data_IF_798302339286
#
_entry.id   IF_798302339286
#
_cell.length_a   1.000
_cell.length_b   1.000
_cell.length_c   1.000
_cell.angle_alpha   90.00
_cell.angle_beta   90.00
_cell.angle_gamma   90.00
#
_symmetry.space_group_name_H-M   'P 1'
#
loop_
_entity.id
_entity.type
_entity.pdbx_description
1 polymer ?
#
# COMPACT_ATOMS: atom_id res chain seq x y z
N UNK A 1 14.33 3.75 21.94
CA UNK A 1 13.70 3.18 20.52
C UNK A 1 12.48 2.84 20.70
N UNK A 2 11.84 3.24 19.73
CA UNK A 2 10.61 1.98 19.54
C UNK A 2 10.70 1.33 18.51
N UNK A 3 10.89 -0.01 18.76
CA UNK A 3 10.76 -0.74 17.94
C UNK A 3 9.40 -1.52 17.35
N UNK A 4 9.36 -1.38 16.57
CA UNK A 4 7.65 -2.10 15.94
C UNK A 4 8.16 -3.26 15.07
N UNK A 5 9.04 -4.03 15.73
CA UNK A 5 9.21 -5.07 15.13
C UNK A 5 8.17 -6.56 14.95
N UNK A 6 7.13 -6.40 16.40
CA UNK A 6 6.35 -7.34 16.24
C UNK A 6 5.17 -6.72 15.26
N UNK A 7 4.98 -5.90 15.16
CA UNK A 7 4.21 -5.31 13.92
C UNK A 7 4.06 -5.41 12.60
N UNK A 8 5.20 -5.39 12.52
CA UNK A 8 6.08 -5.98 11.16
C UNK A 8 6.10 -7.46 10.83
N UNK A 9 6.15 -8.18 12.11
CA UNK A 9 6.51 -9.26 11.86
C UNK A 9 4.99 -9.39 11.22
N UNK A 10 3.96 -9.12 12.33
CA UNK A 10 2.09 -9.66 11.58
C UNK A 10 2.20 -9.57 10.78
N UNK A 11 2.38 -8.31 10.14
CA UNK A 11 2.02 -7.79 8.76
C UNK A 11 2.49 -8.69 7.63
N UNK A 12 3.97 -8.98 7.88
CA UNK A 12 4.86 -9.72 6.92
C UNK A 12 4.33 -11.35 7.08
N UNK A 13 3.81 -11.88 8.15
CA UNK A 13 3.00 -13.31 8.24
C UNK A 13 1.81 -13.06 7.60
N UNK A 14 1.18 -12.00 7.75
CA UNK A 14 -0.22 -12.07 7.29
C UNK A 14 -0.30 -12.03 5.56
N UNK A 15 0.69 -11.44 5.21
CA UNK A 15 1.12 -11.35 3.68
C UNK A 15 1.65 -12.81 2.79
N UNK A 16 1.99 -13.52 3.81
CA UNK A 16 2.98 -14.42 3.08
C UNK A 16 1.65 -15.51 3.40
N UNK A 17 0.47 -15.49 4.63
CA UNK A 17 -0.47 -16.51 4.75
C UNK A 17 -1.44 -16.45 3.42
N UNK A 18 -1.58 -15.06 3.27
CA UNK A 18 -2.58 -14.67 1.75
C UNK A 18 -1.61 -14.99 0.55
N UNK A 19 -0.61 -14.71 0.47
CA UNK A 19 0.03 -15.66 -0.53
C UNK A 19 0.20 -16.73 -0.84
N UNK A 20 0.54 -17.28 -0.09
CA UNK A 20 1.07 -18.81 0.04
C UNK A 20 -0.68 -19.71 -0.05
N UNK A 21 -1.14 -19.18 0.92
CA UNK A 21 -3.01 -20.11 1.28
C UNK A 21 -3.80 -20.05 -0.24
N UNK A 22 -4.11 -20.99 0.20
CA UNK A 22 -5.65 -21.51 -1.12
C UNK A 22 -6.65 -20.52 -0.79
N UNK A 23 -7.43 -20.54 -1.54
CA UNK A 23 -8.60 -19.61 -1.64
C UNK A 23 -9.43 -20.34 -0.52
N UNK A 24 -9.37 -21.20 0.50
CA UNK A 24 -10.27 -21.75 0.86
C UNK A 24 -9.80 -21.44 2.68
N UNK A 25 -8.49 -21.35 2.50
CA UNK A 25 -8.06 -20.74 3.51
C UNK A 25 -8.23 -19.41 4.25
N UNK A 26 -8.69 -18.63 3.15
CA UNK A 26 -8.95 -16.86 3.22
C UNK A 26 -9.36 -16.88 4.23
N UNK A 27 -10.33 -16.92 4.79
CA UNK A 27 -11.31 -16.80 5.69
C UNK A 27 -10.75 -17.00 7.33
N UNK A 28 -10.06 -18.08 6.97
CA UNK A 28 -8.81 -18.14 8.31
C UNK A 28 -7.93 -17.60 8.38
N UNK A 29 -7.28 -17.57 7.50
CA UNK A 29 -6.45 -16.36 7.62
C UNK A 29 -6.93 -15.33 8.14
N UNK A 30 -8.19 -14.31 6.99
CA UNK A 30 -8.17 -13.03 8.01
C UNK A 30 -8.52 -13.04 9.04
N UNK A 31 -9.67 -13.98 9.51
CA UNK A 31 -9.74 -14.46 11.10
C UNK A 31 -8.72 -14.19 11.95
N UNK A 32 -7.77 -14.96 11.61
CA UNK A 32 -6.42 -15.09 12.41
C UNK A 32 -5.58 -14.10 12.16
N UNK A 33 -5.66 -13.23 11.42
CA UNK A 33 -4.67 -11.62 12.07
C UNK A 33 -5.59 -10.60 11.69
N UNK A 34 -6.53 -10.46 11.63
CA UNK A 34 -7.80 -9.51 11.79
C UNK A 34 -8.43 -9.29 12.82
N UNK A 35 -8.83 -8.08 13.82
CA UNK A 35 -9.97 -8.00 14.72
C UNK A 35 -10.72 -8.42 14.06
N UNK A 36 -12.44 -8.79 14.94
CA UNK A 36 -13.91 -9.24 14.52
C UNK A 36 -14.58 -8.12 13.92
N UNK A 37 -13.80 -6.86 14.19
CA UNK A 37 -14.66 -5.71 14.28
C UNK A 37 -14.02 -4.79 13.37
N UNK A 38 -12.58 -5.53 12.36
CA UNK A 38 -11.37 -4.91 11.53
C UNK A 38 -12.31 -4.35 10.46
N UNK A 39 -12.06 -2.43 10.24
CA UNK A 39 -12.40 -1.74 9.79
C UNK A 39 -11.14 -1.57 7.79
N UNK A 40 -11.79 -2.10 7.27
CA UNK A 40 -10.76 -2.27 6.04
C UNK A 40 -11.76 -1.11 4.98
N UNK A 41 -10.96 -0.37 4.70
CA UNK A 41 -11.33 0.90 3.82
C UNK A 41 -10.34 1.00 2.67
N UNK A 42 -11.50 0.97 1.01
CA UNK A 42 -10.66 1.10 -0.11
C UNK A 42 -11.87 2.00 -0.96
N UNK A 43 -11.67 1.89 -2.24
CA UNK A 43 -12.76 2.71 -3.11
C UNK A 43 -13.65 1.57 -3.45
N UNK A 44 -14.15 2.49 -4.95
CA UNK A 44 -15.56 1.83 -5.92
C UNK A 44 -14.51 0.48 -6.49
N UNK A 45 -14.95 -0.89 -6.40
CA UNK A 45 -16.26 -1.05 -6.12
C UNK A 45 -16.29 -1.86 -4.71
N UNK A 46 -15.58 -1.97 -4.02
CA UNK A 46 -15.47 -2.52 -2.55
C UNK A 46 -15.93 -1.73 -1.46
N UNK A 47 -15.69 -0.49 -1.61
CA UNK A 47 -15.68 0.51 -0.60
C UNK A 47 -15.50 0.27 0.73
N UNK A 48 -15.93 0.29 2.25
CA UNK A 48 -15.62 0.10 3.34
C UNK A 48 -16.29 -1.65 3.82
N UNK A 49 -15.36 -1.71 4.47
CA UNK A 49 -15.76 -3.60 4.66
C UNK A 49 -15.71 -3.37 6.04
N UNK A 50 -16.26 -4.11 7.18
CA UNK A 50 -15.94 -4.77 8.39
C UNK A 50 -15.99 -6.12 8.84
N UNK A 51 -15.18 -6.60 9.41
CA UNK A 51 -14.83 -7.84 9.74
C UNK A 51 -13.67 -8.72 8.71
N UNK A 52 -13.01 -9.11 9.26
CA UNK A 52 -12.28 -10.43 8.43
C UNK A 52 -12.45 -11.29 7.40
N UNK A 53 -14.29 -11.61 7.67
CA UNK A 53 -14.94 -12.76 7.09
C UNK A 53 -15.34 -11.51 5.71
N UNK A 54 -15.52 -10.85 6.00
CA UNK A 54 -16.22 -9.54 4.51
C UNK A 54 -15.21 -9.53 3.97
N UNK A 55 -13.83 -8.70 4.61
CA UNK A 55 -12.93 -8.58 3.39
C UNK A 55 -12.71 -9.87 3.08
N UNK A 56 -12.84 -11.16 3.57
CA UNK A 56 -12.05 -12.44 2.97
C UNK A 56 -12.74 -12.44 1.43
N UNK A 57 -14.01 -13.15 1.84
CA UNK A 57 -15.17 -13.49 0.75
C UNK A 57 -15.27 -12.18 -0.32
N UNK A 58 -15.38 -10.75 0.29
CA UNK A 58 -15.59 -9.94 -0.97
C UNK A 58 -14.13 -9.61 -2.36
N UNK A 59 -12.92 -9.32 -1.07
CA UNK A 59 -12.14 -9.17 -2.11
C UNK A 59 -10.96 -10.38 -2.07
N UNK A 60 -10.33 -10.94 -0.50
CA UNK A 60 -9.36 -11.94 -0.95
C UNK A 60 -9.67 -13.09 -2.04
N UNK A 61 -10.68 -13.41 -1.11
CA UNK A 61 -11.18 -15.02 -2.25
C UNK A 61 -11.66 -14.31 -4.02
N UNK A 62 -12.17 -14.01 -4.28
CA UNK A 62 -12.44 -13.61 -5.42
C UNK A 62 -11.10 -13.10 -6.51
N UNK A 63 -10.49 -12.49 -5.49
CA UNK A 63 -9.01 -12.26 -6.46
C UNK A 63 -8.24 -13.13 -5.90
N UNK A 64 -7.52 -14.05 -5.11
CA UNK A 64 -6.78 -15.11 -5.55
C UNK A 64 -7.51 -16.07 -6.29
N UNK A 65 -8.59 -16.01 -6.40
CA UNK A 65 -9.68 -17.13 -7.47
C UNK A 65 -9.31 -16.86 -8.85
N UNK A 66 -8.85 -15.31 -9.20
CA UNK A 66 -8.70 -14.98 -10.46
C UNK A 66 -7.05 -15.21 -10.73
N UNK A 67 -6.36 -14.96 -9.71
CA UNK A 67 -4.96 -14.66 -10.03
C UNK A 67 -4.42 -16.29 -9.17
N UNK A 68 -3.35 -16.60 -10.12
CA UNK A 68 -2.85 -17.96 -9.74
C UNK A 68 -1.32 -17.79 -9.45
N UNK A 69 -0.71 -17.81 -8.60
CA UNK A 69 0.71 -18.10 -7.67
C UNK A 69 0.57 -16.30 -7.69
N UNK A 70 -0.36 -15.81 -6.67
CA UNK A 70 -0.21 -14.57 -6.29
C UNK A 70 1.22 -14.63 -5.29
N UNK A 71 1.47 -13.13 -5.60
CA UNK A 71 2.97 -12.86 -4.91
C UNK A 71 2.95 -10.92 -4.92
N UNK A 72 3.59 -10.98 -3.86
CA UNK A 72 3.70 -9.63 -2.97
C UNK A 72 5.03 -8.93 -3.06
N UNK A 73 5.52 -8.25 -4.35
CA UNK A 73 6.85 -7.62 -4.51
C UNK A 73 6.27 -5.99 -3.75
N UNK A 74 7.26 -5.99 -2.71
CA UNK A 74 7.13 -4.63 -1.77
C UNK A 74 8.55 -4.00 -2.36
N UNK A 75 8.21 -2.21 -2.55
CA UNK A 75 9.28 -1.66 -2.83
C UNK A 75 9.41 -0.77 -1.91
N UNK A 76 8.24 -0.31 -0.46
CA UNK A 76 8.26 0.31 0.05
C UNK A 76 7.81 -0.45 1.51
N UNK A 77 8.11 -0.48 2.31
CA UNK A 77 8.14 -1.30 3.72
C UNK A 77 8.17 -0.64 5.19
N UNK A 78 7.58 0.34 5.70
CA UNK A 78 8.07 0.64 7.47
C UNK A 78 7.00 0.47 8.40
N UNK A 79 7.48 0.89 9.85
CA UNK A 79 6.42 0.98 10.63
C UNK A 79 6.07 2.50 11.16
N UNK A 80 5.59 3.06 11.85
CA UNK A 80 5.73 4.26 12.67
C UNK A 80 4.59 4.53 13.45
N UNK A 81 4.40 5.14 14.33
CA UNK A 81 3.35 6.03 14.89
C UNK A 81 2.79 7.03 14.52
N UNK A 82 1.00 6.90 14.15
CA UNK A 82 0.59 8.03 13.20
C UNK A 82 0.59 9.47 14.88
N UNK A 83 1.20 10.50 14.22
CA UNK A 83 1.03 11.88 15.40
C UNK A 83 0.25 12.47 15.26
N UNK A 84 -0.71 12.08 14.30
CA UNK A 84 -1.64 13.14 13.88
C UNK A 84 -3.31 13.10 14.44
N UNK A 85 -3.14 11.41 15.09
CA UNK A 85 -4.06 10.70 15.87
C UNK A 85 -3.25 11.22 17.19
N UNK A 86 -4.01 12.13 18.23
CA UNK A 86 -4.09 12.11 19.71
C UNK A 86 -4.13 10.98 20.38
N UNK A 87 -3.78 9.09 19.75
CA UNK A 87 -3.81 7.74 20.39
C UNK A 87 -2.37 6.94 20.08
N UNK A 88 -1.67 7.95 19.61
CA UNK A 88 -0.21 6.97 19.48
C UNK A 88 -0.66 5.90 18.30
N UNK A 89 -1.53 5.88 17.94
CA UNK A 89 -1.80 4.40 17.09
C UNK A 89 -0.75 3.73 16.23
N UNK A 90 0.05 2.85 16.05
CA UNK A 90 1.27 1.98 15.10
C UNK A 90 0.31 1.91 13.86
N UNK A 91 1.08 2.01 12.82
CA UNK A 91 0.61 1.61 11.57
C UNK A 91 1.74 0.60 11.01
N UNK A 92 1.67 0.26 9.94
CA UNK A 92 2.40 -0.55 8.94
C UNK A 92 2.34 0.14 7.88
N UNK A 93 2.92 0.13 7.31
CA UNK A 93 2.81 0.63 5.36
C UNK A 93 3.33 0.18 4.23
N UNK A 94 2.87 -0.26 3.50
CA UNK A 94 3.48 -1.00 2.34
C UNK A 94 3.01 -1.06 1.43
N UNK A 95 4.18 -0.47 0.51
CA UNK A 95 3.60 -0.04 -0.91
C UNK A 95 4.48 -0.96 -2.13
N UNK A 96 4.14 -1.56 -3.75
CA UNK A 96 4.29 -2.23 -4.44
C UNK A 96 3.20 -2.64 -5.38
N UNK A 97 3.45 -3.84 -5.47
CA UNK A 97 2.92 -4.98 -6.73
C UNK A 97 2.42 -6.53 -5.92
N UNK A 98 0.94 -6.52 -6.52
CA UNK A 98 0.40 -7.96 -6.53
C UNK A 98 0.35 -8.34 -8.04
N UNK A 99 1.10 -9.49 -7.98
CA UNK A 99 1.86 -9.95 -8.84
C UNK A 99 0.88 -11.54 -9.24
N UNK A 100 0.66 -11.77 -10.39
CA UNK A 100 -0.03 -13.11 -10.20
C UNK A 100 -0.16 -13.26 -12.34
N UNK A 101 -0.71 -14.73 -12.19
CA UNK A 101 -1.14 -15.30 -13.82
C UNK A 101 -2.64 -14.63 -13.81
N UNK A 102 -2.91 -14.13 -13.91
CA UNK A 102 -4.41 -13.36 -14.50
C UNK A 102 -4.88 -14.72 -15.17
N UNK A 103 -5.47 -15.60 -14.73
CA UNK A 103 -6.41 -16.74 -15.39
C UNK A 103 -7.90 -16.77 -15.23
N UNK A 104 -8.62 -16.05 -14.22
CA UNK A 104 -9.89 -15.95 -14.27
C UNK A 104 -10.35 -14.50 -14.29
N UNK A 105 -11.29 -14.24 -15.30
CA UNK A 105 -11.95 -12.73 -14.88
C UNK A 105 -12.29 -12.23 -13.52
N UNK A 106 -11.84 -11.24 -13.48
CA UNK A 106 -12.34 -10.27 -11.92
C UNK A 106 -13.09 -9.03 -12.11
N UNK A 107 -13.83 -8.60 -11.58
CA UNK A 107 -14.89 -7.54 -11.27
C UNK A 107 -15.07 -7.57 -13.09
N UNK A 108 -15.68 -7.96 -13.56
CA UNK A 108 -15.82 -8.07 -15.19
C UNK A 108 -14.95 -7.97 -16.26
N UNK A 109 -13.45 -7.50 -15.32
CA UNK A 109 -12.00 -7.65 -16.48
C UNK A 109 -12.03 -9.16 -16.75
N UNK A 110 -11.20 -9.39 -18.47
CA UNK A 110 -11.30 -10.17 -18.31
C UNK A 110 -9.88 -10.41 -18.49
N UNK A 111 -9.85 -12.13 -18.46
CA UNK A 111 -8.50 -12.71 -18.22
C UNK A 111 -8.00 -12.22 -19.15
N UNK A 112 -6.09 -12.16 -19.18
CA UNK A 112 -5.24 -12.13 -19.87
C UNK A 112 -4.63 -13.29 -20.05
N UNK A 113 -4.79 -14.01 -19.40
CA UNK A 113 -3.60 -15.34 -19.09
C UNK A 113 -2.24 -15.15 -19.21
N UNK A 114 -1.82 -13.94 -18.93
CA UNK A 114 -0.52 -13.54 -18.72
C UNK A 114 -0.16 -12.89 -16.98
N UNK A 115 1.22 -12.92 -16.82
CA UNK A 115 1.50 -12.17 -15.48
C UNK A 115 0.60 -11.13 -15.66
N UNK A 116 -0.12 -10.47 -14.32
CA UNK A 116 -0.22 -8.51 -14.33
C UNK A 116 0.83 -8.25 -13.29
N UNK A 117 0.48 -7.31 -13.11
CA UNK A 117 1.40 -6.30 -11.87
C UNK A 117 0.36 -4.76 -11.31
N UNK A 118 -0.65 -5.17 -10.59
CA UNK A 118 -1.31 -4.34 -9.92
C UNK A 118 -0.62 -3.61 -8.51
N UNK A 119 -0.18 -2.33 -9.34
CA UNK A 119 0.35 -1.57 -7.90
C UNK A 119 -0.91 -1.48 -6.82
N UNK A 120 0.03 -1.47 -6.02
CA UNK A 120 -1.09 -0.86 -4.21
C UNK A 120 -0.26 -0.16 -2.85
N UNK A 121 -0.96 0.22 -2.54
CA UNK A 121 -0.56 1.18 -0.90
C UNK A 121 -1.66 0.63 -0.27
N UNK A 122 -1.17 0.13 0.61
CA UNK A 122 -1.76 -0.72 2.07
C UNK A 122 -1.25 -0.24 3.42
N UNK A 123 -2.10 0.33 4.07
CA UNK A 123 -1.99 0.57 5.72
C UNK A 123 -2.61 0.25 6.26
N UNK A 124 -1.99 -0.44 7.32
CA UNK A 124 -2.40 -1.52 8.77
C UNK A 124 -2.40 -1.12 9.83
N UNK A 125 -3.15 -0.66 10.64
CA UNK A 125 -3.19 -0.40 11.98
C UNK A 125 -2.80 -1.47 13.00
N UNK A 126 -2.46 -1.58 13.52
CA UNK A 126 -2.20 -2.67 14.31
C UNK A 126 -2.65 -2.08 16.35
N UNK A 127 -3.37 -2.96 16.84
CA UNK A 127 -3.19 -2.99 17.97
C UNK A 127 -3.46 -4.38 18.52
N UNK A 128 -3.17 -4.77 20.05
CA UNK A 128 -3.00 -5.75 20.53
C UNK A 128 -2.93 -7.11 19.65
N UNK A 129 -1.88 -7.24 18.97
CA UNK A 129 -1.20 -7.94 17.69
C UNK A 129 -2.58 -8.47 16.70
N UNK A 130 -3.05 -7.70 16.46
CA UNK A 130 -4.03 -7.93 15.39
C UNK A 130 -4.16 -6.29 14.75
N UNK A 131 -4.69 -7.04 13.01
CA UNK A 131 -5.03 -5.51 12.40
C UNK A 131 -6.40 -5.47 12.42
N UNK A 132 -6.38 -3.95 12.83
CA UNK A 132 -7.78 -3.34 13.37
C UNK A 132 -8.04 -2.29 12.45
N UNK A 133 -7.62 -2.45 11.46
CA UNK A 133 -8.05 -1.21 10.14
C UNK A 133 -6.75 -1.32 8.88
N UNK A 134 -7.54 -1.44 8.05
CA UNK A 134 -6.54 -1.35 6.78
C UNK A 134 -7.40 -0.19 5.85
N UNK A 135 -6.33 0.43 5.49
CA UNK A 135 -6.65 1.26 4.28
C UNK A 135 -5.85 0.56 3.12
N UNK A 136 -6.30 -0.32 2.13
CA UNK A 136 -6.18 -0.66 0.60
C UNK A 136 -6.52 0.18 -0.50
N UNK A 137 -5.40 0.58 -1.12
CA UNK A 137 -5.46 1.38 -2.78
C UNK A 137 -4.67 0.58 -3.96
N UNK A 138 -5.35 0.25 -4.67
CA UNK A 138 -4.42 -0.84 -5.97
C UNK A 138 -5.41 0.05 -7.36
N UNK A 139 -4.04 -0.03 -8.27
CA UNK A 139 -4.69 0.75 -9.74
C UNK A 139 -5.72 0.01 -10.43
N UNK A 140 -6.79 -0.73 -10.24
CA UNK A 140 -7.17 -0.98 -11.24
C UNK A 140 -7.22 -0.26 -12.88
N UNK A 141 -7.21 0.89 -13.06
CA UNK A 141 -7.37 1.41 -14.30
C UNK A 141 -5.94 0.80 -14.67
N UNK A 142 -4.93 0.49 -14.20
CA UNK A 142 -3.57 0.06 -14.79
C UNK A 142 -3.65 -1.39 -15.02
N UNK A 143 -4.73 -2.21 -14.21
CA UNK A 143 -5.01 -3.63 -14.37
C UNK A 143 -5.51 -3.84 -15.87
N UNK A 144 -6.79 -3.20 -16.41
CA UNK A 144 -7.75 -2.85 -17.40
C UNK A 144 -6.86 -2.24 -18.58
N UNK A 145 -5.61 -1.40 -18.48
CA UNK A 145 -4.52 -1.20 -19.57
C UNK A 145 -4.15 -2.51 -20.20
N UNK A 146 -3.46 -3.38 -19.08
CA UNK A 146 -2.79 -4.46 -18.79
C UNK A 146 -3.12 -5.60 -19.83
N UNK A 147 -4.42 -5.70 -19.53
CA UNK A 147 -5.52 -6.67 -20.40
C UNK A 147 -6.15 -6.09 -21.66
N UNK A 148 -5.68 -4.75 -22.06
CA UNK A 148 -6.33 -3.99 -23.46
C UNK A 148 -7.10 -2.97 -23.60
N UNK A 149 -7.85 -3.00 -21.83
CA UNK A 149 -8.90 -2.30 -21.97
C UNK A 149 -8.44 -0.98 -21.14
N UNK A 150 -8.44 0.28 -22.03
CA UNK A 150 -7.91 1.38 -21.73
C UNK A 150 -9.35 2.60 -21.75
N UNK A 151 -9.59 2.29 -19.91
CA UNK A 151 -10.74 3.61 -19.64
C UNK A 151 -10.38 5.22 -19.89
N UNK A 152 -8.95 5.34 -20.11
CA UNK A 152 -8.77 6.55 -20.15
C UNK A 152 -8.31 7.21 -21.92
N UNK A 153 -7.81 8.43 -21.87
CA UNK A 153 -7.44 8.60 -23.36
C UNK A 153 -6.15 8.02 -23.35
N UNK A 154 -5.14 7.76 -24.39
CA UNK A 154 -3.98 7.16 -24.83
C UNK A 154 -2.89 8.04 -23.66
N UNK A 155 -2.18 7.10 -22.96
CA UNK A 155 -0.80 7.40 -22.05
C UNK A 155 -0.13 7.37 -22.79
N UNK A 156 0.79 8.65 -22.68
CA UNK A 156 2.21 8.79 -22.71
C UNK A 156 3.15 8.14 -22.58
N UNK A 157 3.43 7.77 -21.75
CA UNK A 157 4.27 6.69 -21.04
C UNK A 157 3.36 5.44 -20.71
N UNK A 158 5.02 4.89 -19.80
CA UNK A 158 4.73 3.14 -19.65
C UNK A 158 4.06 3.04 -18.19
N UNK A 159 2.89 2.32 -18.13
CA UNK A 159 1.69 2.49 -17.04
C UNK A 159 1.50 0.83 -16.80
N UNK A 160 2.22 0.08 -17.13
CA UNK A 160 2.52 -0.92 -16.60
C UNK A 160 2.76 -1.74 -15.44
N UNK A 161 4.17 -1.38 -15.20
CA UNK A 161 4.77 -1.10 -13.79
C UNK A 161 5.12 0.28 -13.44
N UNK A 162 4.99 0.58 -12.00
CA UNK A 162 5.39 1.48 -11.39
C UNK A 162 6.68 1.36 -10.68
N UNK A 163 8.14 2.14 -10.66
CA UNK A 163 9.11 1.95 -10.10
C UNK A 163 9.14 2.31 -8.94
N UNK A 164 9.96 1.52 -8.06
CA UNK A 164 10.14 1.54 -7.04
C UNK A 164 11.61 1.98 -6.75
N UNK A 165 11.76 2.82 -5.61
CA UNK A 165 13.42 2.87 -5.59
C UNK A 165 14.41 2.20 -5.71
N UNK A 166 15.24 2.83 -6.71
CA UNK A 166 16.50 1.99 -7.44
C UNK A 166 17.44 1.41 -6.56
N UNK A 167 17.63 1.47 -5.40
CA UNK A 167 18.71 1.20 -4.11
C UNK A 167 17.93 0.59 -2.81
N UNK A 168 16.67 -0.02 -3.35
CA UNK A 168 15.87 -0.37 -2.45
C UNK A 168 15.65 -0.34 -0.67
N UNK A 169 15.98 1.41 -0.67
CA UNK A 169 16.29 1.95 0.15
C UNK A 169 14.65 2.85 1.24
N UNK A 170 13.60 2.16 0.96
CA UNK A 170 11.86 1.78 1.00
C UNK A 170 11.91 1.00 1.51
N UNK A 171 12.71 -0.30 2.01
CA UNK A 171 12.16 -1.12 2.63
C UNK A 171 13.06 -1.52 4.21
N UNK A 172 11.85 -0.75 5.12
CA UNK A 172 12.53 -0.82 6.80
C UNK A 172 12.30 -2.73 6.93
N UNK A 173 12.81 -3.14 6.79
CA UNK A 173 12.76 -4.41 7.79
C UNK A 173 12.79 -4.79 9.15
N UNK A 174 14.25 -4.16 9.27
CA UNK A 174 14.69 -4.12 10.63
C UNK A 174 14.45 -2.50 11.09
N UNK A 175 14.99 -2.30 12.61
CA UNK A 175 15.27 -1.04 12.91
C UNK A 175 15.99 -0.35 12.14
N UNK A 176 15.58 1.27 12.68
CA UNK A 176 16.18 2.63 12.08
C UNK A 176 16.13 3.05 13.19
N UNK A 177 17.38 4.17 12.56
CA UNK A 177 17.78 5.22 13.25
C UNK A 177 17.01 6.35 12.83
N UNK A 178 16.24 6.41 14.98
CA UNK A 178 15.34 7.74 14.86
C UNK A 178 15.76 9.20 14.77
N UNK A 179 17.13 9.80 14.60
CA UNK A 179 17.87 10.52 14.68
C UNK A 179 17.81 10.75 12.86
N UNK A 180 18.01 9.99 11.93
CA UNK A 180 17.68 10.42 10.69
C UNK A 180 16.35 10.65 10.31
N UNK A 181 15.70 9.95 10.72
CA UNK A 181 13.90 10.04 10.63
C UNK A 181 13.27 11.63 10.90
N UNK A 182 13.93 11.92 12.49
CA UNK A 182 13.78 13.26 12.58
C UNK A 182 14.07 13.81 11.90
N UNK A 183 15.54 14.43 11.58
CA UNK A 183 15.96 15.43 10.60
C UNK A 183 15.39 15.12 8.90
N UNK A 184 14.96 14.02 8.57
CA UNK A 184 14.10 14.06 7.26
C UNK A 184 12.52 14.59 7.21
N UNK A 185 12.02 14.32 8.66
CA UNK A 185 10.38 15.23 8.60
C UNK A 185 10.72 15.90 9.08
N UNK A 186 11.43 17.03 9.59
CA UNK A 186 11.98 18.43 9.94
C UNK A 186 11.98 19.15 8.26
N UNK A 187 12.47 18.46 7.56
CA UNK A 187 13.18 18.87 6.29
C UNK A 187 11.84 19.05 5.58
N UNK A 188 10.93 17.94 5.53
CA UNK A 188 9.64 17.49 4.88
C UNK A 188 8.78 19.49 5.66
N UNK A 189 8.72 18.92 7.00
CA UNK A 189 7.99 19.93 7.74
C UNK A 189 7.94 21.97 6.96
N UNK A 190 9.34 21.87 7.33
CA UNK A 190 9.82 22.85 6.13
C UNK A 190 9.11 23.24 5.07
N UNK A 191 9.74 22.27 3.90
CA UNK A 191 9.06 22.20 2.98
C UNK A 191 8.03 22.69 2.72
N UNK A 192 6.49 21.95 3.33
CA UNK A 192 5.56 22.19 3.25
C UNK A 192 4.99 23.57 4.05
N UNK A 193 5.40 24.03 5.00
CA UNK A 193 5.25 25.21 5.49
C UNK A 193 5.83 26.57 4.44
N UNK A 194 6.90 26.52 3.76
CA UNK A 194 7.25 27.32 2.93
C UNK A 194 6.54 27.06 1.22
N UNK A 195 5.87 25.57 0.84
CA UNK A 195 4.67 25.87 -0.22
C UNK A 195 3.32 26.20 0.02
N UNK A 196 2.86 25.91 1.63
CA UNK A 196 1.85 26.75 1.95
C UNK A 196 1.79 28.54 2.00
N UNK A 197 3.06 28.72 2.63
CA UNK A 197 3.40 30.17 2.37
C UNK A 197 4.12 30.78 1.38
N UNK A 198 3.05 30.50 -0.01
CA UNK A 198 3.61 31.18 -0.91
C UNK A 198 3.43 32.35 -1.59
N UNK A 199 4.93 33.41 -1.70
CA UNK A 199 4.59 34.71 -2.25
C UNK A 199 4.98 35.29 -3.29
N UNK A 200 3.52 35.48 -3.61
CA UNK A 200 3.49 35.77 -5.56
C UNK A 200 4.22 37.25 -5.75
N UNK A 201 4.87 37.37 -5.10
CA UNK A 201 5.86 38.44 -5.65
C UNK A 201 7.20 37.76 -5.89
N UNK A 202 7.71 36.33 -5.72
CA UNK A 202 9.05 35.74 -6.24
C UNK A 202 8.59 35.07 -7.51
N UNK A 203 9.80 35.27 -8.43
CA UNK A 203 9.67 34.04 -9.33
C UNK A 203 9.40 32.56 -8.47
N UNK A 204 8.89 31.57 -9.79
CA UNK A 204 8.53 30.31 -9.14
C UNK A 204 9.84 29.79 -8.78
N UNK A 205 10.82 29.89 -9.51
CA UNK A 205 12.47 29.52 -9.39
C UNK A 205 12.75 29.84 -7.69
N UNK A 206 12.75 30.98 -7.54
CA UNK A 206 13.13 31.95 -6.61
C UNK A 206 12.34 31.07 -5.30
N UNK A 207 10.76 30.83 -5.39
CA UNK A 207 10.02 30.16 -4.21
C UNK A 207 10.46 28.92 -3.77
N UNK A 208 10.81 28.26 -5.13
CA UNK A 208 11.23 26.57 -5.13
C UNK A 208 12.88 26.30 -4.82
N UNK A 209 13.54 27.31 -4.96
CA UNK A 209 14.99 27.24 -4.12
C UNK A 209 14.72 27.50 -2.48
N UNK A 210 14.00 28.23 -2.00
CA UNK A 210 13.88 28.11 -0.42
C UNK A 210 13.98 26.87 0.41
N UNK A 211 13.08 25.69 -0.28
CA UNK A 211 12.58 24.75 0.43
C UNK A 211 13.34 23.51 -0.77
N UNK A 212 13.47 23.67 -1.81
CA UNK A 212 13.99 22.44 -2.95
C UNK A 212 15.07 22.09 -2.81
N UNK A 213 15.58 21.29 -2.90
CA UNK A 213 17.15 20.28 -3.10
C UNK A 213 17.66 21.05 -4.82
N UNK A 214 18.87 21.40 -4.64
CA UNK A 214 19.19 20.91 -6.38
C UNK A 214 19.33 20.08 -6.82
N UNK A 215 19.54 18.78 -6.18
CA UNK A 215 19.38 17.21 -6.46
C UNK A 215 18.49 16.44 -7.71
#
# INVERSE_FOLDING_TARGET
MQNFQNEKRLVLNYYEAISSGSEYEIEQICSRYMSEDCVWQSYHPFQDQRGGLDIARHFWQPFKTSLKHLQRRQDIFFAGKNILDNQDTVWVVSMGHLMGLFDKNWLSIPASKKVIFLPYAEFNRIENNKIVQTAFYFDLPNLMCQVGLNPFASASGANTMKLGPFNHDGLYYTDQDLGTGKKTSQAIDFMIEKLGNWDCKLSLQEELSLCWHDD
#
